data_IF_127774813636
#
_entry.id   IF_127774813636
#
_cell.length_a   1.000
_cell.length_b   1.000
_cell.length_c   1.000
_cell.angle_alpha   90.00
_cell.angle_beta   90.00
_cell.angle_gamma   90.00
#
_symmetry.space_group_name_H-M   'P 1'
#
loop_
_entity.id
_entity.type
_entity.pdbx_description
1 polymer ?
#
# COMPACT_ATOMS: atom_id res chain seq x y z
N UNK A 1 5.24 12.07 0.26
CA UNK A 1 6.02 11.07 1.03
C UNK A 1 6.81 9.82 0.81
N UNK A 2 7.74 10.09 1.12
CA UNK A 2 8.82 9.05 0.67
C UNK A 2 8.97 8.45 1.53
N UNK A 3 9.63 7.11 1.04
CA UNK A 3 9.46 6.14 2.15
C UNK A 3 9.99 5.80 3.53
N UNK A 4 10.82 6.88 3.42
CA UNK A 4 11.70 7.13 5.01
C UNK A 4 10.67 8.02 5.91
N UNK A 5 10.03 9.19 5.71
CA UNK A 5 8.96 9.93 5.75
C UNK A 5 8.09 8.81 6.64
N UNK A 6 7.55 7.84 5.64
CA UNK A 6 6.55 7.07 5.82
C UNK A 6 6.64 6.38 6.81
N UNK A 7 7.62 5.46 6.87
CA UNK A 7 8.45 4.80 7.81
C UNK A 7 8.18 5.27 9.19
N UNK A 8 9.00 6.59 9.35
CA UNK A 8 8.57 7.52 10.81
C UNK A 8 8.10 7.59 11.06
N UNK A 9 6.71 7.81 10.19
CA UNK A 9 5.12 8.12 10.65
C UNK A 9 4.53 6.73 11.30
N UNK A 10 4.89 5.79 10.40
CA UNK A 10 3.82 4.59 10.74
C UNK A 10 4.91 4.16 12.04
N UNK A 11 5.79 4.00 12.78
CA UNK A 11 6.64 3.18 13.29
C UNK A 11 6.94 4.27 14.72
N UNK A 12 6.16 5.31 14.58
CA UNK A 12 6.21 6.67 15.49
C UNK A 12 7.79 6.76 16.37
N UNK A 13 8.20 7.21 14.98
CA UNK A 13 9.82 7.61 15.87
C UNK A 13 10.57 6.12 16.25
N UNK A 14 10.11 4.86 16.31
CA UNK A 14 10.99 4.18 17.23
C UNK A 14 11.92 3.97 16.02
N UNK A 15 13.06 3.39 16.55
CA UNK A 15 14.30 2.83 16.51
C UNK A 15 14.51 1.56 15.83
N UNK A 16 15.63 1.73 14.71
CA UNK A 16 15.62 0.08 13.93
C UNK A 16 15.75 -1.19 14.86
N UNK A 17 16.36 -0.94 16.26
CA UNK A 17 16.51 -1.78 17.56
C UNK A 17 14.50 -2.23 17.33
N UNK A 18 13.78 -1.28 18.00
CA UNK A 18 12.68 -1.37 18.30
C UNK A 18 11.86 -1.94 17.69
N UNK A 19 11.62 -1.51 15.67
CA UNK A 19 11.19 -1.94 15.00
C UNK A 19 11.40 -3.78 14.64
N UNK A 20 13.54 -4.03 14.81
CA UNK A 20 13.13 -5.18 14.83
C UNK A 20 12.62 -6.30 15.97
N UNK A 21 12.96 -5.81 16.99
CA UNK A 21 12.41 -6.62 17.99
C UNK A 21 11.16 -6.49 17.86
N UNK A 22 10.20 -5.83 17.85
CA UNK A 22 8.73 -6.04 17.07
C UNK A 22 8.62 -6.49 16.25
N UNK A 23 9.16 -6.79 14.99
CA UNK A 23 8.83 -7.15 14.06
C UNK A 23 9.74 -9.18 14.19
N UNK A 24 9.89 -9.28 15.16
CA UNK A 24 10.72 -10.88 15.56
C UNK A 24 12.22 -11.12 14.87
N UNK A 25 12.81 -9.66 14.07
CA UNK A 25 13.75 -9.71 13.34
C UNK A 25 14.97 -9.26 14.26
N UNK A 26 16.52 -9.20 13.22
CA UNK A 26 16.92 -8.90 13.66
C UNK A 26 17.43 -6.85 13.20
N UNK A 27 18.67 -5.79 13.59
CA UNK A 27 18.87 -4.72 13.64
C UNK A 27 19.13 -4.46 11.90
N UNK A 28 20.13 -5.53 11.38
CA UNK A 28 20.56 -5.08 10.72
C UNK A 28 19.86 -5.59 9.59
N UNK A 29 18.98 -6.47 9.46
CA UNK A 29 17.90 -6.73 8.51
C UNK A 29 16.98 -5.34 8.08
N UNK A 30 16.70 -4.80 9.05
CA UNK A 30 15.89 -3.14 9.42
C UNK A 30 17.13 -2.60 8.93
N UNK A 31 17.77 -2.01 9.02
CA UNK A 31 18.40 -0.99 8.52
C UNK A 31 18.82 -1.07 7.01
N UNK A 32 19.35 -2.62 6.90
CA UNK A 32 19.60 -2.71 5.15
C UNK A 32 18.06 -2.31 4.33
N UNK A 33 16.50 -3.47 4.69
CA UNK A 33 15.73 -3.42 3.94
C UNK A 33 14.95 -2.25 4.25
N UNK A 34 14.96 -1.35 5.51
CA UNK A 34 13.91 -0.25 5.62
C UNK A 34 14.37 1.26 6.13
N UNK A 35 15.56 0.89 6.14
CA UNK A 35 15.99 2.75 6.19
C UNK A 35 17.52 3.24 4.73
N UNK A 36 17.66 2.02 4.31
CA UNK A 36 18.12 2.39 2.75
C UNK A 36 17.66 2.29 1.84
N UNK A 37 18.34 2.98 0.80
CA UNK A 37 17.45 3.27 -0.48
C UNK A 37 16.87 2.57 -1.48
N UNK A 38 17.10 1.31 -1.09
CA UNK A 38 16.22 0.49 -1.74
C UNK A 38 15.91 -0.63 -0.87
N UNK A 39 14.55 -0.38 -0.33
CA UNK A 39 13.63 -0.86 0.64
C UNK A 39 13.32 -2.36 -0.27
N UNK A 40 13.21 -3.50 1.01
CA UNK A 40 12.80 -4.73 0.47
C UNK A 40 10.99 -5.29 0.24
N UNK A 41 10.36 -5.25 -0.59
CA UNK A 41 9.34 -5.43 -0.61
C UNK A 41 8.38 -6.25 0.83
N UNK A 42 9.10 -7.35 0.36
CA UNK A 42 8.89 -8.70 1.17
C UNK A 42 8.94 -7.83 3.53
N UNK A 43 10.07 -7.61 3.19
CA UNK A 43 10.21 -6.25 4.63
C UNK A 43 9.12 -5.44 4.66
N UNK A 44 8.48 -4.65 4.02
CA UNK A 44 7.75 -3.39 3.89
C UNK A 44 6.50 -3.80 4.29
N UNK A 45 6.05 -5.27 4.20
CA UNK A 45 4.99 -5.73 3.92
C UNK A 45 4.61 -6.40 5.61
N UNK A 46 5.88 -7.19 5.89
CA UNK A 46 5.85 -7.01 7.28
C UNK A 46 5.85 -6.28 8.42
N UNK A 47 7.08 -5.23 8.16
CA UNK A 47 6.64 -3.79 9.09
C UNK A 47 5.34 -3.52 8.71
N UNK A 48 4.61 -3.15 7.81
CA UNK A 48 3.35 -2.74 7.49
C UNK A 48 2.14 -3.31 8.16
N UNK A 49 2.24 -4.69 8.56
CA UNK A 49 1.46 -5.62 9.53
C UNK A 49 1.71 -5.79 10.79
N UNK A 50 2.81 -5.39 10.73
CA UNK A 50 3.42 -5.42 12.41
C UNK A 50 3.06 -4.08 12.99
N UNK A 51 3.01 -3.40 11.97
CA UNK A 51 2.68 -1.76 12.48
C UNK A 51 0.68 -1.87 12.50
N UNK A 52 0.31 -2.67 12.32
CA UNK A 52 -1.35 -2.23 11.42
C UNK A 52 -1.51 -1.01 10.52
N UNK A 53 -0.19 -0.80 9.48
CA UNK A 53 -0.26 0.09 8.64
C UNK A 53 -1.15 -0.75 7.45
N UNK A 54 -1.53 -0.48 6.45
CA UNK A 54 -1.99 -0.81 4.97
C UNK A 54 -0.45 -1.14 3.99
N UNK A 55 -0.11 -2.40 3.66
CA UNK A 55 0.90 -2.89 3.03
C UNK A 55 0.69 -2.03 1.70
N UNK A 56 -0.08 -1.97 1.10
CA UNK A 56 0.01 -0.86 -0.18
C UNK A 56 0.46 0.47 -0.04
N UNK A 57 0.03 0.87 0.76
CA UNK A 57 0.62 2.36 1.12
C UNK A 57 2.00 2.18 1.65
N UNK A 58 2.26 1.15 2.30
CA UNK A 58 4.03 0.96 2.52
C UNK A 58 4.69 1.13 1.05
N UNK A 59 4.10 -0.05 0.00
CA UNK A 59 4.32 -0.35 -1.07
C UNK A 59 4.46 0.74 -2.26
N UNK A 60 3.48 1.80 -2.33
CA UNK A 60 3.69 2.67 -2.67
C UNK A 60 4.46 3.72 -2.49
N UNK A 61 4.64 3.83 -1.28
CA UNK A 61 5.80 4.90 -0.63
C UNK A 61 7.52 4.36 -0.83
N UNK A 62 7.36 3.19 -0.99
CA UNK A 62 8.94 2.28 -1.35
C UNK A 62 9.38 2.04 -2.90
N UNK A 63 7.96 2.91 -3.82
CA UNK A 63 8.18 2.85 -5.47
C UNK A 63 8.06 1.04 -5.79
N UNK A 64 7.37 1.12 -5.03
CA UNK A 64 7.34 -0.57 -5.85
C UNK A 64 5.71 -0.57 -6.48
N UNK A 65 5.00 -0.16 -6.38
CA UNK A 65 3.57 0.49 -6.78
C UNK A 65 3.61 2.06 -7.38
N UNK A 66 2.64 2.03 -8.44
CA UNK A 66 2.06 3.51 -8.46
C UNK A 66 0.61 3.74 -7.91
N UNK A 67 0.31 5.00 -7.66
CA UNK A 67 -1.20 4.88 -7.33
C UNK A 67 -2.01 4.72 -8.37
N UNK A 68 -1.81 4.62 -9.64
CA UNK A 68 -2.07 4.40 -10.74
C UNK A 68 -2.59 2.48 -10.52
N UNK A 69 -1.78 1.87 -10.21
CA UNK A 69 -1.75 0.38 -9.77
C UNK A 69 -2.60 0.27 -9.30
N UNK A 70 -2.79 0.59 -7.73
CA UNK A 70 -3.62 0.83 -7.02
C UNK A 70 -5.27 1.25 -7.65
N UNK A 71 -4.85 2.07 -7.87
CA UNK A 71 -6.47 2.67 -8.57
C UNK A 71 -7.57 1.72 -9.65
N UNK A 72 -6.44 1.31 -10.70
CA UNK A 72 -6.78 0.05 -11.57
C UNK A 72 -7.52 -0.97 -11.02
N UNK A 73 -6.20 -1.33 -9.62
CA UNK A 73 -6.71 -3.02 -9.02
C UNK A 73 -8.08 -2.54 -8.37
N UNK A 74 -8.04 -1.37 -8.12
CA UNK A 74 -9.61 -0.91 -7.41
C UNK A 74 -10.60 -1.06 -7.61
N UNK A 75 -10.67 -0.59 -9.14
CA UNK A 75 -11.44 -0.62 -10.09
C UNK A 75 -11.92 -1.42 -10.65
N UNK A 76 -11.30 -2.31 -11.17
CA UNK A 76 -11.37 -3.99 -11.42
C UNK A 76 -12.20 -4.78 -10.61
N UNK A 77 -11.76 -4.36 -9.35
CA UNK A 77 -12.72 -5.43 -8.11
C UNK A 77 -13.98 -5.07 -8.03
N UNK A 78 -13.64 -3.21 -7.40
CA UNK A 78 -15.35 -2.91 -7.55
C UNK A 78 -16.45 -3.44 -8.77
N UNK A 79 -16.11 -3.17 -10.34
CA UNK A 79 -16.59 -4.23 -11.03
C UNK A 79 -17.06 -5.21 -11.33
N UNK A 80 -15.96 -6.51 -10.41
CA UNK A 80 -16.12 -7.74 -10.84
C UNK A 80 -17.42 -8.12 -9.08
N UNK A 81 -17.40 -7.12 -7.89
CA UNK A 81 -18.40 -6.94 -7.17
C UNK A 81 -20.02 -6.75 -7.55
N UNK A 82 -19.72 -5.74 -8.44
CA UNK A 82 -21.09 -4.97 -8.70
C UNK A 82 -22.18 -6.00 -9.73
N UNK A 83 -23.46 -5.81 -9.07
CA UNK A 83 -24.28 -6.68 -9.48
C UNK A 83 -24.57 -6.54 -10.94
N UNK A 84 -24.78 -7.23 -11.59
CA UNK A 84 -25.68 -6.87 -12.95
C UNK A 84 -26.58 -6.11 -13.23
N UNK A 85 -27.49 -6.03 -12.63
CA UNK A 85 -28.62 -5.19 -12.24
C UNK A 85 -28.17 -3.53 -12.17
N UNK A 86 -26.83 -3.40 -11.38
CA UNK A 86 -25.90 -2.20 -10.87
C UNK A 86 -25.28 -2.18 -12.13
N UNK A 87 -24.44 -2.66 -12.94
CA UNK A 87 -23.73 -2.57 -14.03
C UNK A 87 -24.72 -1.85 -15.07
N UNK A 88 -25.68 -2.62 -15.06
CA UNK A 88 -26.93 -2.13 -16.48
C UNK A 88 -27.44 -0.80 -16.40
N UNK A 89 -27.48 -0.89 -14.94
CA UNK A 89 -28.24 1.00 -14.45
C UNK A 89 -27.17 1.79 -14.60
N UNK A 90 -25.48 1.57 -14.94
CA UNK A 90 -24.90 2.60 -14.65
C UNK A 90 -24.31 2.75 -16.07
N UNK A 91 -24.31 1.31 -17.03
CA UNK A 91 -23.74 1.50 -18.74
C UNK A 91 -25.63 2.68 -18.91
N UNK A 92 -27.01 2.31 -18.87
CA UNK A 92 -27.85 2.65 -19.30
C UNK A 92 -27.55 4.28 -19.15
N UNK A 93 -27.45 4.84 -17.71
CA UNK A 93 -27.23 6.16 -17.27
C UNK A 93 -26.17 7.12 -18.00
N UNK A 94 -24.79 5.95 -18.48
CA UNK A 94 -23.94 6.44 -19.25
C UNK A 94 -24.07 7.13 -20.62
N UNK A 95 -25.02 6.20 -21.57
CA UNK A 95 -25.38 6.27 -22.66
C UNK A 95 -26.27 7.17 -22.68
N UNK A 96 -27.16 7.60 -21.73
CA UNK A 96 -28.20 9.06 -21.78
C UNK A 96 -27.19 9.95 -21.17
N UNK A 97 -26.27 10.19 -20.51
CA UNK A 97 -25.40 11.21 -20.26
C UNK A 97 -23.90 10.63 -20.66
N UNK A 98 -23.89 11.04 -21.91
CA UNK A 98 -22.46 10.58 -22.03
C UNK A 98 -21.43 11.83 -21.33
N UNK A 99 -20.50 11.41 -20.99
CA UNK A 99 -19.32 12.11 -20.37
C UNK A 99 -18.32 12.23 -21.91
N UNK A 100 -18.17 13.63 -21.97
CA UNK A 100 -17.60 14.64 -23.32
C UNK A 100 -15.91 13.95 -22.98
#
# INVERSE_FOLDING_TARGET
MGFREWKQAVSHGDSDRAIAARMGTNQMRVSRHLSGDSPVAETVIAFSRTYGASPVEGLVAAGFLTREDVQRASLLEALREATGAELAAEVTRRLAEPRD
#
